data_IF_751669482535
#
_entry.id   IF_751669482535
#
_cell.length_a   1.000
_cell.length_b   1.000
_cell.length_c   1.000
_cell.angle_alpha   90.00
_cell.angle_beta   90.00
_cell.angle_gamma   90.00
#
_symmetry.space_group_name_H-M   'P 1'
#
loop_
_entity.id
_entity.type
_entity.pdbx_description
1 polymer ?
#
# COMPACT_ATOMS: atom_id res chain seq x y z
N UNK A 1 -5.19 50.95 42.10
CA UNK A 1 -5.41 50.67 40.71
C UNK A 1 -6.28 49.14 41.31
N UNK A 2 -7.23 48.79 41.21
CA UNK A 2 -7.82 47.76 41.39
C UNK A 2 -7.61 46.52 40.04
N UNK A 3 -6.74 45.69 40.34
CA UNK A 3 -6.99 44.70 39.30
C UNK A 3 -8.21 43.67 39.55
N UNK A 4 -8.94 44.07 38.47
CA UNK A 4 -9.88 43.44 38.28
C UNK A 4 -10.11 41.90 37.50
N UNK A 5 -9.94 41.35 39.23
CA UNK A 5 -10.09 39.40 39.00
C UNK A 5 -11.01 39.19 37.97
N UNK A 6 -10.44 39.03 37.00
CA UNK A 6 -10.90 38.08 35.66
C UNK A 6 -11.23 36.32 35.97
N UNK A 7 -12.81 36.21 36.78
CA UNK A 7 -13.10 35.17 36.71
C UNK A 7 -13.19 34.50 35.43
N UNK A 8 -12.59 33.05 35.30
CA UNK A 8 -12.23 32.17 34.63
C UNK A 8 -14.21 32.06 34.14
N UNK A 9 -14.74 32.07 32.84
CA UNK A 9 -15.56 32.11 32.56
C UNK A 9 -15.83 30.93 32.23
N UNK A 10 -17.42 29.83 32.14
CA UNK A 10 -17.37 28.84 32.22
C UNK A 10 -17.56 28.40 30.67
N UNK A 11 -16.82 29.48 29.58
CA UNK A 11 -16.24 29.30 28.34
C UNK A 11 -15.29 28.43 27.72
N UNK A 12 -14.35 28.47 28.83
CA UNK A 12 -13.23 27.71 28.40
C UNK A 12 -13.06 26.79 29.04
N UNK A 13 -13.95 26.00 29.37
CA UNK A 13 -14.61 24.44 29.36
C UNK A 13 -15.00 23.71 28.43
N UNK A 14 -16.12 24.96 27.56
CA UNK A 14 -16.47 24.01 26.15
C UNK A 14 -15.30 24.61 25.21
N UNK A 15 -14.18 25.74 25.25
CA UNK A 15 -13.27 25.93 24.22
C UNK A 15 -12.32 24.27 24.58
N UNK A 16 -12.17 24.18 25.79
CA UNK A 16 -11.31 22.87 26.02
C UNK A 16 -12.25 21.74 25.34
N UNK A 17 -13.81 21.04 25.21
CA UNK A 17 -14.33 19.98 24.84
C UNK A 17 -14.22 20.09 23.36
N UNK A 18 -14.31 21.26 22.88
CA UNK A 18 -14.48 21.48 21.15
C UNK A 18 -13.18 21.37 20.06
N UNK A 19 -11.90 21.50 21.15
CA UNK A 19 -10.90 21.46 20.48
C UNK A 19 -10.25 19.52 20.21
N UNK A 20 -10.73 18.78 20.71
CA UNK A 20 -10.33 17.29 20.85
C UNK A 20 -11.61 17.18 18.85
N UNK A 21 -13.12 17.50 19.59
CA UNK A 21 -13.81 17.00 18.64
C UNK A 21 -13.22 17.78 17.29
N UNK A 22 -12.78 18.42 17.19
CA UNK A 22 -12.41 19.22 15.91
C UNK A 22 -11.37 18.64 15.43
N UNK A 23 -10.27 17.96 15.83
CA UNK A 23 -9.21 17.17 15.87
C UNK A 23 -9.90 15.78 15.15
N UNK A 24 -11.01 15.38 16.14
CA UNK A 24 -11.22 13.92 15.51
C UNK A 24 -12.20 14.13 14.25
N UNK A 25 -12.98 15.19 13.71
CA UNK A 25 -13.84 15.58 12.61
C UNK A 25 -12.31 15.84 11.43
N UNK A 26 -11.57 16.41 11.86
CA UNK A 26 -10.79 16.76 10.60
C UNK A 26 -9.54 15.05 10.38
N UNK A 27 -9.48 14.39 11.64
CA UNK A 27 -8.45 12.82 11.11
C UNK A 27 -9.45 12.31 10.52
N UNK A 28 -10.83 12.46 10.79
CA UNK A 28 -11.78 11.17 10.25
C UNK A 28 -11.92 11.72 8.52
N UNK A 29 -11.88 13.03 8.22
CA UNK A 29 -12.33 13.37 6.93
C UNK A 29 -10.62 13.51 6.37
N UNK A 30 -9.73 13.63 6.78
CA UNK A 30 -8.40 13.04 6.11
C UNK A 30 -8.11 11.65 6.06
N UNK A 31 -8.77 10.68 6.95
CA UNK A 31 -8.28 9.16 6.68
C UNK A 31 -9.89 8.43 5.62
N UNK A 32 -10.87 9.29 5.54
CA UNK A 32 -11.92 9.34 4.59
C UNK A 32 -11.54 9.05 3.00
N UNK A 33 -10.48 10.56 3.01
CA UNK A 33 -10.18 10.82 1.54
C UNK A 33 -9.39 10.28 1.24
N UNK A 34 -8.50 9.53 2.10
CA UNK A 34 -6.89 8.68 1.50
C UNK A 34 -7.50 7.18 1.66
N UNK A 35 -8.37 6.85 2.39
CA UNK A 35 -8.61 5.21 2.27
C UNK A 35 -9.16 5.21 0.60
N UNK A 36 -8.86 4.56 -0.41
CA UNK A 36 -8.73 4.11 -1.43
C UNK A 36 -10.75 3.51 -1.58
N UNK A 37 -11.16 3.58 -2.26
CA UNK A 37 -12.44 2.54 -1.82
C UNK A 37 -12.12 1.14 -2.13
N UNK A 38 -12.72 0.49 -1.37
CA UNK A 38 -12.33 -1.05 -1.46
C UNK A 38 -13.09 -1.69 -1.81
N UNK A 39 -14.21 -1.84 -3.01
CA UNK A 39 -14.42 -2.54 -3.57
C UNK A 39 -13.57 -3.10 -5.05
N UNK A 40 -12.89 -3.80 -5.31
CA UNK A 40 -12.02 -3.40 -6.64
C UNK A 40 -10.46 -3.29 -5.74
N UNK A 41 -10.55 -3.65 -4.18
CA UNK A 41 -8.66 -4.03 -4.18
C UNK A 41 -8.13 -4.81 -4.99
N UNK A 42 -8.54 -6.15 -5.65
CA UNK A 42 -7.74 -7.07 -6.05
C UNK A 42 -8.00 -6.36 -7.79
N UNK A 43 -9.28 -5.75 -8.37
CA UNK A 43 -9.12 -4.96 -9.78
C UNK A 43 -7.97 -4.35 -9.90
N UNK A 44 -7.85 -3.71 -8.67
CA UNK A 44 -6.40 -2.59 -8.19
C UNK A 44 -5.32 -2.88 -8.32
N UNK A 45 -5.24 -4.43 -7.84
CA UNK A 45 -3.89 -5.25 -7.84
C UNK A 45 -2.90 -5.46 -9.02
N UNK A 46 -4.31 -5.02 -10.66
CA UNK A 46 -3.12 -5.10 -11.67
C UNK A 46 -3.42 -6.89 -12.08
N UNK A 47 -3.87 -7.57 -11.71
CA UNK A 47 -4.00 -8.92 -11.91
C UNK A 47 -3.91 -8.83 -13.38
N UNK A 48 -5.66 -8.69 -13.58
CA UNK A 48 -6.39 -8.26 -14.83
C UNK A 48 -5.06 -7.83 -15.91
N UNK A 49 -4.21 -7.35 -15.58
CA UNK A 49 -3.20 -6.34 -16.34
C UNK A 49 -1.58 -7.17 -16.77
N UNK A 50 -1.76 -8.72 -16.21
CA UNK A 50 -0.46 -9.00 -16.42
C UNK A 50 -0.88 -9.88 -17.59
N UNK A 51 0.39 -9.47 -18.69
CA UNK A 51 0.40 -9.89 -19.52
C UNK A 51 1.21 -11.49 -19.49
N UNK A 52 0.26 -12.66 -19.93
CA UNK A 52 0.36 -13.93 -20.14
C UNK A 52 1.77 -14.64 -21.04
N UNK A 53 2.42 -14.98 -20.89
CA UNK A 53 3.75 -15.90 -21.72
C UNK A 53 3.28 -17.39 -21.54
N UNK A 54 2.81 -17.83 -22.76
CA UNK A 54 3.28 -19.24 -22.33
C UNK A 54 4.85 -19.67 -23.04
N UNK A 55 5.49 -20.79 -21.92
CA UNK A 55 6.91 -21.32 -21.99
C UNK A 55 6.88 -22.55 -22.80
N UNK A 56 7.73 -22.97 -24.04
CA UNK A 56 8.44 -22.15 -24.70
C UNK A 56 8.29 -21.00 -25.72
N UNK A 57 8.84 -19.91 -25.26
CA UNK A 57 8.18 -18.63 -26.05
C UNK A 57 8.93 -17.25 -26.00
N UNK A 58 7.97 -16.53 -26.57
CA UNK A 58 8.57 -15.35 -26.58
C UNK A 58 6.92 -14.25 -26.69
N UNK A 59 7.06 -12.77 -26.13
CA UNK A 59 5.91 -12.02 -26.02
C UNK A 59 6.88 -11.00 -26.11
N UNK A 60 5.95 -10.00 -26.87
CA UNK A 60 6.27 -8.13 -26.90
C UNK A 60 5.59 -7.43 -25.54
N UNK A 61 6.20 -7.02 -24.39
CA UNK A 61 6.07 -6.16 -23.20
C UNK A 61 6.20 -4.85 -23.53
N UNK A 62 4.87 -4.14 -22.75
CA UNK A 62 4.93 -2.35 -22.93
C UNK A 62 5.21 -2.47 -21.61
N UNK A 63 6.01 -1.68 -20.60
CA UNK A 63 6.35 -0.97 -19.92
C UNK A 63 6.04 0.36 -19.66
N UNK A 64 4.41 0.96 -19.28
CA UNK A 64 4.32 2.37 -19.92
C UNK A 64 4.99 2.87 -18.98
N UNK A 65 6.06 2.50 -17.40
CA UNK A 65 6.53 3.72 -16.52
C UNK A 65 8.01 2.98 -16.22
N UNK A 66 8.85 3.53 -15.61
CA UNK A 66 9.63 3.11 -15.30
C UNK A 66 8.78 2.75 -13.60
N UNK A 67 10.09 1.81 -12.82
CA UNK A 67 9.81 0.96 -11.44
C UNK A 67 9.85 -0.90 -11.30
N UNK A 68 9.30 -1.03 -10.30
CA UNK A 68 9.49 -2.51 -9.78
C UNK A 68 7.97 -3.53 -10.67
N UNK A 69 8.42 -4.44 -11.49
CA UNK A 69 7.87 -5.04 -12.50
C UNK A 69 8.66 -6.57 -11.90
N UNK A 70 7.34 -7.75 -11.85
CA UNK A 70 7.69 -8.87 -11.60
C UNK A 70 6.63 -10.08 -13.31
N UNK A 71 7.67 -11.06 -13.20
CA UNK A 71 7.32 -12.43 -13.21
C UNK A 71 6.68 -13.46 -12.30
N UNK A 72 5.48 -13.63 -12.95
CA UNK A 72 4.94 -14.44 -11.54
C UNK A 72 4.69 -16.17 -12.33
N UNK A 73 5.27 -16.76 -11.99
CA UNK A 73 4.99 -18.06 -13.14
C UNK A 73 3.28 -19.00 -12.37
N UNK A 74 2.66 -18.63 -12.89
CA UNK A 74 1.29 -19.22 -13.25
C UNK A 74 0.66 -20.89 -13.08
N UNK A 75 1.01 -21.65 -12.21
CA UNK A 75 0.93 -23.09 -11.86
C UNK A 75 -0.62 -23.51 -12.11
N UNK A 76 -1.93 -22.23 -11.84
CA UNK A 76 -2.85 -22.81 -12.51
C UNK A 76 -3.13 -21.47 -13.36
N UNK A 77 -3.70 -21.50 -15.03
CA UNK A 77 -3.86 -20.77 -15.66
C UNK A 77 -5.08 -20.92 -16.79
N UNK A 78 -5.78 -20.33 -17.37
CA UNK A 78 -6.65 -20.69 -18.15
C UNK A 78 -6.37 -19.75 -19.50
N UNK A 79 -5.70 -19.93 -20.52
CA UNK A 79 -5.72 -18.77 -21.64
C UNK A 79 -6.68 -19.79 -22.95
N UNK A 80 -7.33 -18.86 -23.33
CA UNK A 80 -8.51 -19.25 -24.69
C UNK A 80 -8.86 -20.28 -24.40
N UNK A 81 -9.53 -20.61 -23.56
CA UNK A 81 -10.21 -21.99 -23.13
C UNK A 81 -9.31 -23.38 -22.65
N UNK A 82 -7.83 -23.20 -23.05
CA UNK A 82 -6.89 -24.33 -22.55
C UNK A 82 -6.44 -24.00 -21.23
N UNK A 83 -6.37 -25.03 -20.28
CA UNK A 83 -6.25 -25.01 -19.23
C UNK A 83 -4.74 -25.81 -18.69
N UNK A 84 -4.31 -24.50 -17.99
CA UNK A 84 -2.68 -25.11 -17.97
C UNK A 84 -2.36 -25.10 -16.15
N UNK A 85 -2.43 -26.30 -15.60
CA UNK A 85 -2.68 -27.07 -14.42
C UNK A 85 -1.02 -27.74 -13.86
N UNK A 86 -0.48 -27.21 -13.08
CA UNK A 86 0.93 -27.34 -13.34
C UNK A 86 0.74 -27.98 -11.79
N UNK A 87 2.22 -27.81 -11.36
CA UNK A 87 3.30 -27.89 -9.89
C UNK A 87 3.13 -26.61 -9.13
N UNK A 88 3.09 -26.40 -7.91
CA UNK A 88 3.48 -24.92 -7.12
C UNK A 88 4.79 -24.43 -7.78
N UNK A 89 5.55 -25.54 -7.90
CA UNK A 89 7.44 -25.15 -7.93
C UNK A 89 7.41 -25.07 -9.82
N UNK A 90 8.23 -23.81 -10.12
CA UNK A 90 8.14 -23.63 -11.58
C UNK A 90 9.82 -24.57 -11.66
N UNK A 91 9.50 -25.50 -12.89
CA UNK A 91 10.84 -25.81 -13.54
C UNK A 91 11.91 -25.30 -13.74
N UNK A 92 12.97 -25.97 -14.35
CA UNK A 92 13.89 -24.75 -14.29
C UNK A 92 13.71 -24.51 -15.74
N UNK A 93 13.42 -23.34 -15.94
CA UNK A 93 13.63 -22.18 -17.11
C UNK A 93 14.79 -20.84 -17.28
N UNK A 94 14.81 -20.94 -18.20
CA UNK A 94 16.03 -19.44 -18.65
C UNK A 94 14.96 -18.53 -19.36
N UNK A 95 14.79 -17.49 -18.71
CA UNK A 95 14.63 -16.53 -19.31
C UNK A 95 15.49 -14.81 -19.42
N UNK A 96 15.06 -14.27 -20.37
CA UNK A 96 15.58 -13.05 -21.19
C UNK A 96 14.34 -11.68 -20.82
N UNK A 97 14.87 -10.72 -20.64
CA UNK A 97 14.35 -9.74 -20.77
C UNK A 97 15.06 -8.53 -21.90
N UNK A 98 14.92 -7.76 -22.92
CA UNK A 98 15.66 -7.03 -23.63
C UNK A 98 14.82 -5.90 -24.19
N UNK A 99 15.23 -4.63 -23.86
CA UNK A 99 14.81 -3.71 -24.72
C UNK A 99 14.40 -3.66 -26.61
N UNK A 100 13.55 -3.54 -27.20
CA UNK A 100 13.76 -3.37 -28.23
C UNK A 100 13.73 -1.96 -28.81
N UNK A 101 14.15 -1.19 -28.01
CA UNK A 101 14.56 -0.08 -28.57
C UNK A 101 16.04 0.59 -28.41
N UNK A 102 16.67 -0.48 -27.18
CA UNK A 102 18.53 -0.12 -27.04
C UNK A 102 19.44 -1.59 -27.23
N UNK A 103 18.37 -2.47 -27.30
CA UNK A 103 19.06 -4.19 -27.71
C UNK A 103 19.37 -4.37 -26.47
N UNK A 104 19.52 -3.70 -25.22
CA UNK A 104 20.17 -3.90 -23.79
C UNK A 104 18.94 -4.88 -23.56
N UNK A 105 20.17 -6.29 -22.60
CA UNK A 105 19.18 -6.92 -21.68
C UNK A 105 19.00 -6.35 -20.45
N UNK A 106 18.07 -7.24 -19.92
CA UNK A 106 17.38 -6.42 -18.80
C UNK A 106 17.75 -7.53 -17.51
N UNK A 107 18.18 -7.37 -16.34
CA UNK A 107 18.99 -8.41 -15.20
C UNK A 107 17.62 -8.46 -14.54
N UNK A 108 16.96 -10.28 -15.01
CA UNK A 108 15.77 -10.82 -13.41
C UNK A 108 16.28 -11.47 -12.52
N UNK A 109 16.31 -10.41 -11.79
CA UNK A 109 16.45 -10.94 -10.02
C UNK A 109 15.68 -12.03 -9.54
N UNK A 110 16.67 -12.69 -8.43
CA UNK A 110 15.27 -13.90 -7.77
C UNK A 110 14.78 -12.54 -6.43
N UNK A 111 13.66 -12.93 -6.54
CA UNK A 111 12.90 -12.75 -5.53
C UNK A 111 13.65 -12.11 -4.28
N UNK A 112 13.54 -11.47 -3.47
CA UNK A 112 13.75 -11.22 -1.98
C UNK A 112 12.47 -11.89 -0.83
N UNK A 113 11.70 -11.83 -1.75
CA UNK A 113 10.81 -12.78 -0.76
C UNK A 113 10.08 -14.04 -1.84
N UNK A 114 10.34 -15.29 -1.23
CA UNK A 114 9.50 -16.35 -1.95
C UNK A 114 8.63 -16.83 -1.30
N UNK A 115 7.40 -17.23 -2.34
CA UNK A 115 6.44 -17.76 -1.82
C UNK A 115 4.97 -16.70 -2.05
N UNK A 116 5.44 -15.48 -2.32
CA UNK A 116 3.95 -14.53 -2.85
C UNK A 116 3.21 -15.04 -3.88
N UNK A 117 2.20 -15.38 -3.17
CA UNK A 117 0.94 -16.04 -4.30
C UNK A 117 -0.39 -15.03 -4.66
N UNK A 118 -0.83 -14.87 -5.67
CA UNK A 118 -2.22 -14.17 -6.15
C UNK A 118 -2.86 -15.00 -6.77
N UNK A 119 -4.08 -15.14 -6.28
CA UNK A 119 -4.87 -15.93 -6.88
C UNK A 119 -6.38 -14.85 -7.63
N UNK A 120 -6.84 -15.14 -8.96
CA UNK A 120 -8.09 -14.68 -8.90
C UNK A 120 -9.75 -14.90 -8.06
N UNK A 121 -10.53 -13.97 -8.12
CA UNK A 121 -11.85 -14.91 -7.34
C UNK A 121 -11.97 -15.95 -7.63
N UNK A 122 -12.44 -16.21 -8.97
CA UNK A 122 -12.44 -17.50 -9.24
C UNK A 122 -11.55 -18.69 -9.09
N UNK A 123 -10.40 -18.35 -8.73
CA UNK A 123 -9.58 -19.21 -8.44
C UNK A 123 -8.46 -19.81 -9.94
N UNK A 124 -8.86 -19.23 -11.15
CA UNK A 124 -8.68 -19.92 -12.55
C UNK A 124 -7.21 -19.22 -12.66
N UNK A 125 -6.66 -18.36 -12.51
CA UNK A 125 -5.44 -17.74 -12.08
C UNK A 125 -4.78 -17.85 -11.05
N UNK A 126 -3.62 -18.49 -10.86
CA UNK A 126 -2.88 -18.71 -9.13
C UNK A 126 -1.36 -18.92 -9.78
N UNK A 127 -0.53 -17.67 -9.39
CA UNK A 127 0.49 -17.77 -9.83
C UNK A 127 1.34 -17.14 -8.21
N UNK A 128 2.43 -17.29 -8.57
CA UNK A 128 3.62 -17.11 -7.01
C UNK A 128 5.02 -16.60 -8.41
N UNK A 129 5.55 -15.47 -7.32
CA UNK A 129 6.65 -14.85 -7.83
C UNK A 129 7.76 -15.57 -7.97
N UNK A 130 8.44 -15.46 -9.20
CA UNK A 130 9.28 -16.12 -9.63
C UNK A 130 10.58 -15.58 -10.15
N UNK A 131 10.52 -14.05 -10.19
CA UNK A 131 11.51 -12.98 -10.99
C UNK A 131 11.12 -11.74 -10.45
N UNK A 132 12.04 -10.52 -10.57
CA UNK A 132 11.35 -9.17 -10.14
C UNK A 132 12.39 -8.71 -11.26
N UNK A 133 11.66 -7.92 -11.86
CA UNK A 133 12.33 -6.92 -12.65
C UNK A 133 12.09 -5.20 -12.16
N UNK A 134 13.92 -4.75 -12.40
CA UNK A 134 13.63 -3.28 -12.53
C UNK A 134 13.63 -2.43 -13.46
N UNK A 135 12.64 -1.85 -14.34
CA UNK A 135 12.42 -1.46 -15.36
C UNK A 135 12.85 0.57 -14.90
N UNK A 136 14.16 0.88 -15.82
CA UNK A 136 14.89 2.13 -15.75
C UNK A 136 14.22 3.08 -17.10
N UNK A 137 13.84 2.55 -18.36
CA UNK A 137 13.72 2.93 -19.26
C UNK A 137 12.29 2.27 -19.49
N UNK A 138 10.74 3.33 -19.66
CA UNK A 138 9.36 2.80 -20.33
C UNK A 138 9.50 2.75 -21.78
N UNK A 139 8.62 1.10 -22.34
CA UNK A 139 8.85 1.14 -23.41
C UNK A 139 8.91 -0.65 -23.62
N UNK A 140 8.56 -0.99 -25.21
CA UNK A 140 8.33 -2.27 -25.49
C UNK A 140 10.06 -3.38 -25.01
N UNK A 141 10.04 -4.11 -24.70
CA UNK A 141 10.56 -5.32 -24.43
C UNK A 141 9.97 -6.45 -24.83
N UNK A 142 10.87 -7.24 -25.24
CA UNK A 142 10.76 -8.69 -25.92
C UNK A 142 11.22 -9.44 -24.40
N UNK A 143 10.66 -10.23 -23.91
CA UNK A 143 9.86 -11.34 -22.89
C UNK A 143 10.39 -12.50 -23.60
N UNK A 144 11.44 -13.52 -23.25
CA UNK A 144 11.57 -14.91 -23.90
C UNK A 144 11.78 -15.73 -22.89
N UNK A 145 11.43 -16.96 -23.12
CA UNK A 145 11.89 -17.97 -21.93
C UNK A 145 11.64 -19.44 -22.65
N UNK A 146 12.64 -20.35 -22.27
CA UNK A 146 13.18 -21.80 -22.78
C UNK A 146 13.54 -22.19 -21.43
N UNK A 147 12.74 -23.77 -21.63
CA UNK A 147 13.75 -24.90 -20.55
C UNK A 147 15.36 -24.90 -20.73
N UNK A 148 15.27 -25.15 -19.53
CA UNK A 148 16.86 -25.31 -19.44
C UNK A 148 17.65 -26.47 -19.96
N UNK A 149 16.94 -27.27 -19.98
CA UNK A 149 17.17 -29.17 -20.95
C UNK A 149 16.30 -28.81 -21.78
N UNK A 150 16.80 -29.82 -23.03
CA UNK A 150 16.07 -30.23 -24.27
C UNK A 150 14.95 -31.41 -23.89
N UNK A 151 14.80 -31.84 -22.69
CA UNK A 151 13.27 -32.77 -22.62
C UNK A 151 11.85 -31.90 -22.91
N UNK A 152 11.31 -32.71 -23.22
CA UNK A 152 9.66 -32.21 -23.56
C UNK A 152 9.12 -32.32 -22.49
N UNK A 153 9.16 -30.89 -22.04
CA UNK A 153 9.06 -30.46 -21.22
C UNK A 153 7.14 -29.54 -21.32
N UNK A 154 6.18 -29.91 -20.17
CA UNK A 154 4.68 -29.52 -20.71
C UNK A 154 4.73 -27.78 -20.62
N UNK A 155 3.98 -27.15 -21.87
CA UNK A 155 3.72 -26.20 -21.50
C UNK A 155 3.28 -25.04 -20.67
N UNK A 156 3.86 -23.99 -19.90
CA UNK A 156 3.67 -23.23 -18.41
C UNK A 156 3.65 -22.20 -18.58
N UNK A 157 2.70 -21.13 -17.83
CA UNK A 157 2.00 -19.96 -17.72
C UNK A 157 3.23 -18.99 -17.51
N UNK A 158 3.72 -18.34 -17.53
CA UNK A 158 4.30 -16.89 -16.49
C UNK A 158 3.04 -15.45 -17.35
N UNK A 159 3.24 -15.05 -16.02
CA UNK A 159 2.79 -13.70 -16.32
C UNK A 159 3.86 -12.33 -15.53
N UNK A 160 3.45 -11.88 -16.82
CA UNK A 160 4.62 -10.47 -16.28
C UNK A 160 3.56 -8.75 -16.46
N UNK A 161 4.17 -8.36 -15.45
CA UNK A 161 3.17 -6.99 -15.20
C UNK A 161 3.74 -6.53 -13.97
N UNK A 162 2.94 -5.26 -13.15
CA UNK A 162 3.30 -4.96 -12.27
C UNK A 162 4.16 -5.47 -11.18
N UNK A 163 4.33 -5.10 -9.82
CA UNK A 163 4.69 -5.76 -8.76
C UNK A 163 3.46 -5.26 -7.91
N UNK A 164 2.87 -6.69 -8.06
CA UNK A 164 1.47 -6.84 -7.07
C UNK A 164 1.46 -6.08 -5.58
N UNK A 165 2.70 -6.29 -5.10
CA UNK A 165 3.17 -6.60 -4.00
C UNK A 165 3.98 -5.17 -3.04
N UNK A 166 4.55 -4.72 -4.31
CA UNK A 166 4.67 -3.16 -3.69
C UNK A 166 3.32 -2.25 -4.04
N UNK A 167 2.85 -2.64 -5.28
CA UNK A 167 1.54 -1.54 -5.36
C UNK A 167 0.59 -1.70 -4.12
N UNK A 168 0.69 -3.27 -3.80
CA UNK A 168 -0.35 -3.50 -2.31
C UNK A 168 0.40 -2.67 -1.18
N UNK A 169 1.76 -2.24 -0.94
CA UNK A 169 2.16 -1.55 0.17
C UNK A 169 1.98 -0.05 0.11
N UNK A 170 2.37 0.09 -1.38
CA UNK A 170 1.92 1.86 -1.49
C UNK A 170 0.51 2.05 -1.52
N UNK A 171 -0.63 1.24 -1.74
CA UNK A 171 -1.96 1.10 -1.27
C UNK A 171 -2.07 1.43 -0.16
N UNK A 172 -1.56 0.68 0.35
CA UNK A 172 -1.62 0.66 2.35
C UNK A 172 -0.83 1.60 2.82
N UNK A 173 0.35 2.24 2.37
CA UNK A 173 0.94 3.71 3.03
C UNK A 173 0.27 4.66 3.10
N UNK A 174 -0.29 4.93 2.25
CA UNK A 174 -1.28 5.92 2.48
C UNK A 174 -2.41 6.27 3.62
N UNK A 175 -3.48 5.29 3.86
CA UNK A 175 -3.95 5.27 5.07
C UNK A 175 -3.87 5.05 6.57
N UNK A 176 -2.17 4.47 6.62
CA UNK A 176 -1.89 4.11 7.66
C UNK A 176 -0.91 5.63 7.96
N UNK A 177 -0.47 5.62 6.92
CA UNK A 177 0.73 7.38 7.82
C UNK A 177 -0.72 8.47 7.76
N UNK A 178 -1.82 8.16 6.95
CA UNK A 178 -2.84 9.78 7.52
C UNK A 178 -2.92 9.30 9.05
N UNK A 179 -3.35 7.77 9.49
CA UNK A 179 -4.00 7.52 10.60
C UNK A 179 -3.07 7.37 11.42
N UNK A 180 -1.37 7.49 11.39
CA UNK A 180 -0.45 8.05 12.54
C UNK A 180 -0.27 9.56 12.66
N UNK A 181 -0.50 10.27 11.56
CA UNK A 181 -0.36 11.73 11.77
C UNK A 181 -2.19 12.44 12.10
N UNK A 182 -3.07 11.56 11.88
CA UNK A 182 -4.38 11.57 12.95
C UNK A 182 -4.37 11.51 14.19
N UNK A 183 -3.32 10.39 15.01
CA UNK A 183 -3.63 9.98 16.06
C UNK A 183 -2.61 11.11 16.83
N UNK A 184 -1.92 11.58 16.24
CA UNK A 184 -0.70 12.35 16.94
C UNK A 184 -1.18 13.95 17.09
N UNK A 185 -2.09 13.97 16.22
CA UNK A 185 -2.68 15.49 16.37
C UNK A 185 -3.43 15.30 17.19
N UNK A 186 -4.62 14.19 17.28
CA UNK A 186 -5.27 13.71 18.55
C UNK A 186 -4.96 13.98 19.82
N UNK A 187 -4.06 13.18 19.95
CA UNK A 187 -3.54 12.64 21.27
C UNK A 187 -2.80 14.17 21.90
N UNK A 188 -2.24 15.24 21.16
CA UNK A 188 -1.94 16.77 20.87
C UNK A 188 -2.66 17.20 21.56
N UNK A 189 -4.14 17.24 20.94
CA UNK A 189 -4.95 18.07 21.08
C UNK A 189 -6.14 17.74 22.67
N UNK A 190 -5.75 16.39 22.86
CA UNK A 190 -6.21 16.11 24.34
C UNK A 190 -5.51 16.30 25.36
N UNK A 191 -4.02 16.60 24.99
CA UNK A 191 -3.09 17.31 25.63
C UNK A 191 -3.42 18.52 26.19
N UNK A 192 -2.97 19.29 24.92
CA UNK A 192 -3.90 21.16 25.64
C UNK A 192 -5.15 21.18 26.06
N UNK A 193 -6.20 20.30 26.21
CA UNK A 193 -7.78 20.37 26.41
C UNK A 193 -7.38 20.06 28.18
N UNK A 194 -6.60 18.81 28.56
CA UNK A 194 -6.10 18.92 30.15
C UNK A 194 -5.46 19.80 30.26
N UNK A 195 -4.39 20.52 30.33
CA UNK A 195 -3.55 21.84 30.23
C UNK A 195 -4.67 22.75 30.86
N UNK A 196 -5.55 23.21 29.55
CA UNK A 196 -6.68 24.00 29.67
C UNK A 196 -7.11 23.92 30.94
N UNK A 197 -7.61 22.92 30.79
CA UNK A 197 -8.65 22.35 32.55
C UNK A 197 -8.21 22.95 33.68
N UNK A 198 -6.61 21.76 34.03
CA UNK A 198 -6.15 22.16 34.81
C UNK A 198 -5.87 23.45 35.40
N UNK A 199 -5.21 24.64 34.12
CA UNK A 199 -4.95 26.01 34.81
C UNK A 199 -6.30 26.58 35.45
N UNK A 200 -7.31 26.49 34.51
CA UNK A 200 -8.58 26.85 34.77
C UNK A 200 -9.26 26.26 36.38
N UNK A 201 -9.20 25.21 36.73
CA UNK A 201 -9.02 24.47 37.78
C UNK A 201 -8.47 24.87 38.73
N UNK A 202 -7.02 25.50 38.96
CA UNK A 202 -6.06 25.51 39.54
C UNK A 202 -5.97 27.13 39.97
N UNK A 203 -6.57 28.09 39.22
CA UNK A 203 -7.14 29.48 39.24
C UNK A 203 -8.51 29.50 39.83
N UNK A 204 -9.32 28.87 39.94
CA UNK A 204 -10.69 28.66 40.23
C UNK A 204 -10.27 28.38 41.99
N UNK A 205 -9.75 27.45 42.23
CA UNK A 205 -9.26 26.58 43.71
C UNK A 205 -8.57 27.98 44.61
N UNK A 206 -7.55 28.86 43.78
CA UNK A 206 -6.39 29.45 44.73
C UNK A 206 -7.24 30.89 44.91
N UNK A 207 -8.47 31.00 43.79
CA UNK A 207 -9.50 32.45 43.92
C UNK A 207 -10.45 32.44 45.53
N UNK A 208 -11.02 30.78 45.75
CA UNK A 208 -11.86 30.31 46.90
C UNK A 208 -10.68 30.19 48.04
N UNK A 209 -9.44 30.13 48.05
CA UNK A 209 -8.86 30.02 49.19
C UNK A 209 -8.44 31.68 49.88
N UNK A 210 -8.58 32.29 48.81
CA UNK A 210 -8.50 34.25 49.34
C UNK A 210 -9.20 34.34 49.61
N UNK A 211 -10.89 34.16 48.76
CA UNK A 211 -12.28 34.26 49.64
C UNK A 211 -12.09 33.61 50.96
N UNK A 212 -11.81 32.83 51.36
CA UNK A 212 -12.30 31.93 52.78
C UNK A 212 -11.17 32.30 54.07
N UNK A 213 -10.02 33.33 53.15
CA UNK A 213 -8.98 34.13 54.46
C UNK A 213 -9.67 35.54 54.76
N UNK A 214 -10.23 35.81 54.22
CA UNK A 214 -10.77 36.92 54.29
C UNK A 214 -11.98 37.58 55.32
N UNK A 215 -12.65 35.61 55.51
CA UNK A 215 -14.11 36.16 56.56
C UNK A 215 -13.17 35.40 57.90
#
# INVERSE_FOLDING_TARGET
MSAGKLKPTRWYYGLAFLIPIFACGLTAMLVYRNVPKLPGALELTGINNLTQVVVPGSAEINFPKVGAYAVYYEYRSVINGVNYARTKYPPNINCQLRSKATDKNIELASPDVEGNIYATQNQERVGVLFKSISINQPGVHIFSCRYTDDRSNPEIVLAVGPNIIWELFNLAAKPVAATICGGLVFTGALGISILIVGIVAFKRNQSKKILASQT
#
